data_IF_842040805876
#
_entry.id   IF_842040805876
#
_cell.length_a   1.000
_cell.length_b   1.000
_cell.length_c   1.000
_cell.angle_alpha   90.00
_cell.angle_beta   90.00
_cell.angle_gamma   90.00
#
_symmetry.space_group_name_H-M   'P 1'
#
loop_
_entity.id
_entity.type
_entity.pdbx_description
1 polymer ?
#
# COMPACT_ATOMS: atom_id res chain seq x y z
N UNK A 1 -12.87 -10.31 -12.34
CA UNK A 1 -11.48 -10.48 -12.43
C UNK A 1 -11.09 -10.25 -14.08
N UNK A 2 -11.64 -11.34 -14.58
CA UNK A 2 -11.83 -11.54 -16.60
C UNK A 2 -13.03 -11.37 -16.46
N UNK A 3 -13.17 -11.27 -17.59
CA UNK A 3 -14.15 -11.42 -18.40
C UNK A 3 -13.62 -12.12 -20.03
N UNK A 4 -14.82 -12.84 -20.45
CA UNK A 4 -14.61 -13.67 -22.41
C UNK A 4 -14.66 -12.02 -22.94
N UNK A 5 -13.38 -12.97 -23.98
CA UNK A 5 -13.15 -11.61 -24.83
C UNK A 5 -13.12 -12.15 -26.08
N UNK A 6 -13.24 -11.82 -27.53
CA UNK A 6 -13.23 -12.51 -28.66
C UNK A 6 -12.69 -11.59 -29.22
N UNK A 7 -10.76 -11.69 -29.69
CA UNK A 7 -9.98 -11.13 -30.88
C UNK A 7 -9.53 -11.91 -31.93
N UNK A 8 -10.43 -10.81 -32.81
CA UNK A 8 -9.86 -11.86 -34.66
C UNK A 8 -10.82 -13.20 -34.36
N UNK A 9 -11.55 -13.35 -33.87
CA UNK A 9 -12.18 -15.08 -33.90
C UNK A 9 -11.30 -15.90 -32.61
N UNK A 10 -10.42 -15.39 -32.01
CA UNK A 10 -9.82 -16.18 -31.06
C UNK A 10 -10.54 -15.79 -29.97
N UNK A 11 -11.23 -16.34 -29.21
CA UNK A 11 -11.92 -16.75 -27.92
C UNK A 11 -10.49 -16.56 -26.58
N UNK A 12 -11.09 -15.51 -25.71
CA UNK A 12 -9.77 -15.28 -25.04
C UNK A 12 -10.27 -14.86 -23.59
N UNK A 13 -9.32 -14.39 -22.50
CA UNK A 13 -9.81 -13.67 -21.28
C UNK A 13 -9.51 -12.37 -21.36
N UNK A 14 -10.01 -10.90 -21.02
CA UNK A 14 -9.74 -9.67 -20.89
C UNK A 14 -10.12 -9.49 -19.49
N UNK A 15 -9.06 -8.09 -18.91
CA UNK A 15 -9.55 -8.09 -17.97
C UNK A 15 -10.96 -7.24 -17.85
N UNK A 16 -11.56 -7.60 -16.97
CA UNK A 16 -12.86 -6.59 -16.40
C UNK A 16 -12.46 -5.67 -15.92
N UNK A 17 -13.58 -4.47 -16.26
CA UNK A 17 -13.15 -2.81 -15.54
C UNK A 17 -12.58 -2.58 -14.09
N UNK A 18 -13.05 -3.85 -13.41
CA UNK A 18 -13.10 -3.95 -11.61
C UNK A 18 -11.29 -4.51 -11.84
N UNK A 19 -11.01 -5.55 -12.76
CA UNK A 19 -9.96 -5.98 -12.63
C UNK A 19 -8.91 -4.94 -13.20
N UNK A 20 -8.73 -4.35 -13.98
CA UNK A 20 -8.15 -3.23 -14.42
C UNK A 20 -8.27 -2.29 -13.74
N UNK A 21 -9.05 -1.67 -12.88
CA UNK A 21 -9.36 -0.59 -11.64
C UNK A 21 -8.17 -1.80 -10.39
N UNK A 22 -8.44 -2.58 -10.07
CA UNK A 22 -7.43 -3.11 -9.24
C UNK A 22 -5.64 -3.69 -9.72
N UNK A 23 -5.91 -3.44 -10.70
CA UNK A 23 -4.13 -3.89 -11.36
C UNK A 23 -3.72 -2.18 -11.61
N UNK A 24 -4.65 -1.26 -12.02
CA UNK A 24 -4.28 0.14 -11.71
C UNK A 24 -3.57 0.60 -10.51
N UNK A 25 -4.92 0.25 -9.60
CA UNK A 25 -4.05 0.47 -8.02
C UNK A 25 -2.68 -0.19 -7.32
N UNK A 26 -2.48 -1.37 -8.06
CA UNK A 26 -1.23 -2.29 -7.44
C UNK A 26 -0.08 -1.50 -8.57
N UNK A 27 0.03 -0.87 -9.63
CA UNK A 27 0.84 -0.99 -10.99
C UNK A 27 1.43 0.77 -10.13
N UNK A 28 0.33 1.47 -9.58
CA UNK A 28 0.73 3.10 -9.29
C UNK A 28 1.48 2.39 -7.59
N UNK A 29 1.18 1.69 -6.82
CA UNK A 29 2.38 1.04 -5.68
C UNK A 29 3.57 0.41 -5.82
N UNK A 30 3.38 -0.33 -7.13
CA UNK A 30 4.72 -1.01 -7.23
C UNK A 30 5.75 -0.45 -8.39
N UNK A 31 4.85 0.11 -9.34
CA UNK A 31 6.03 1.44 -10.44
C UNK A 31 6.31 2.23 -10.28
N UNK A 32 5.42 3.10 -9.34
CA UNK A 32 5.34 4.41 -9.62
C UNK A 32 6.18 5.16 -8.53
N UNK A 33 7.66 5.02 -8.72
CA UNK A 33 8.46 5.53 -7.66
C UNK A 33 8.73 7.25 -7.59
N UNK A 34 7.85 7.36 -6.64
CA UNK A 34 7.88 8.95 -6.12
C UNK A 34 9.36 9.11 -5.92
N UNK A 35 10.08 10.38 -5.84
CA UNK A 35 11.18 10.14 -5.11
C UNK A 35 10.61 10.71 -3.48
N UNK A 36 11.35 10.56 -2.46
CA UNK A 36 10.75 10.67 -0.96
C UNK A 36 10.95 12.23 -0.82
N UNK A 37 9.79 12.86 -1.00
CA UNK A 37 10.38 14.61 -0.03
C UNK A 37 10.74 14.16 0.97
N UNK A 38 11.82 14.23 1.53
CA UNK A 38 12.61 14.00 2.98
C UNK A 38 12.03 14.38 4.12
N UNK A 39 10.28 14.63 4.02
CA UNK A 39 9.63 15.37 5.24
C UNK A 39 7.88 14.74 5.72
N UNK A 40 7.76 14.54 4.02
CA UNK A 40 6.27 14.92 4.38
C UNK A 40 5.78 12.72 4.82
N UNK A 41 4.83 13.13 5.94
CA UNK A 41 3.47 12.10 5.97
C UNK A 41 2.51 12.19 5.79
N UNK A 42 1.81 10.69 6.35
CA UNK A 42 0.24 10.76 6.11
C UNK A 42 -0.04 10.10 7.61
N UNK A 43 -1.05 10.80 8.44
CA UNK A 43 -1.28 10.42 9.64
C UNK A 43 -2.92 9.92 9.19
N UNK A 44 -3.17 8.70 9.93
CA UNK A 44 -4.18 8.14 9.60
C UNK A 44 -5.01 7.88 11.09
N UNK A 45 -5.70 9.39 11.82
CA UNK A 45 -6.50 8.59 13.15
C UNK A 45 -8.02 7.99 12.91
N UNK A 46 -8.18 7.38 13.36
CA UNK A 46 -9.54 6.62 13.65
C UNK A 46 -9.88 6.46 14.49
N UNK A 47 -11.10 6.42 14.81
CA UNK A 47 -12.28 6.04 15.88
C UNK A 47 -13.55 4.94 15.42
N UNK A 48 -13.15 3.74 15.57
CA UNK A 48 -14.84 2.67 15.65
C UNK A 48 -14.83 2.76 16.99
N UNK A 49 -16.51 2.51 16.97
CA UNK A 49 -17.25 2.09 18.17
C UNK A 49 -17.04 0.69 18.51
N UNK A 50 -17.01 0.32 19.87
CA UNK A 50 -16.73 -1.11 20.13
C UNK A 50 -17.78 -2.55 19.38
N UNK A 51 -18.78 -1.30 19.55
CA UNK A 51 -19.88 -2.42 18.24
C UNK A 51 -19.47 -3.17 17.20
N UNK A 52 -18.79 -2.18 16.51
CA UNK A 52 -18.29 -2.49 15.27
C UNK A 52 -16.85 -3.08 14.93
N UNK A 53 -16.31 -3.94 15.77
CA UNK A 53 -15.38 -4.46 15.97
C UNK A 53 -14.68 -5.20 14.30
N UNK A 54 -15.69 -5.51 13.53
CA UNK A 54 -15.71 -6.24 12.29
C UNK A 54 -14.69 -4.98 11.92
N UNK A 55 -15.33 -4.17 11.82
CA UNK A 55 -15.02 -2.56 10.58
C UNK A 55 -13.42 -1.85 11.17
N UNK A 56 -13.28 -2.20 12.31
CA UNK A 56 -12.15 -1.62 12.78
C UNK A 56 -11.12 -2.70 12.71
N UNK A 57 -11.24 -3.99 12.26
CA UNK A 57 -10.68 -5.54 12.27
C UNK A 57 -10.15 -5.21 10.64
N UNK A 58 -10.83 -4.42 9.51
CA UNK A 58 -11.04 -4.03 7.81
C UNK A 58 -10.26 -3.31 8.02
N UNK A 59 -10.47 -1.87 8.99
CA UNK A 59 -9.52 -0.55 8.67
C UNK A 59 -8.05 -1.18 8.74
N UNK A 60 -7.85 -1.81 10.36
CA UNK A 60 -6.36 -2.01 10.33
C UNK A 60 -6.01 -2.74 9.36
N UNK A 61 -6.53 -3.83 8.60
CA UNK A 61 -5.98 -4.61 7.82
C UNK A 61 -5.71 -4.16 6.41
N UNK A 62 -6.55 -3.19 6.29
CA UNK A 62 -6.34 -1.72 4.76
C UNK A 62 -5.15 -1.49 5.13
N UNK A 63 -5.21 -0.29 6.01
CA UNK A 63 -3.80 0.34 6.22
C UNK A 63 -2.58 -0.63 6.07
N UNK A 64 -2.59 -1.56 6.89
CA UNK A 64 -1.26 -2.36 6.93
C UNK A 64 -1.29 -2.72 5.31
N UNK A 65 -2.18 -2.98 4.78
CA UNK A 65 -1.61 -3.41 2.84
C UNK A 65 -1.32 -2.32 2.22
N UNK A 66 -1.59 -0.99 2.88
CA UNK A 66 -1.00 0.03 2.00
C UNK A 66 0.39 0.55 2.51
N UNK A 67 0.74 0.08 3.99
CA UNK A 67 1.89 0.15 4.02
C UNK A 67 2.42 1.02 5.17
N UNK A 68 0.79 1.38 5.83
CA UNK A 68 1.27 2.30 7.50
C UNK A 68 1.39 1.05 8.26
N UNK A 69 2.02 2.22 9.11
CA UNK A 69 2.41 1.60 11.12
C UNK A 69 1.62 1.98 11.82
N UNK A 70 1.35 1.30 13.04
CA UNK A 70 0.71 2.03 14.07
C UNK A 70 2.22 2.66 15.15
N UNK A 71 1.80 3.81 15.22
CA UNK A 71 2.49 4.99 16.29
C UNK A 71 1.92 4.77 17.79
N UNK A 72 0.17 4.53 17.81
CA UNK A 72 -0.94 4.30 19.10
C UNK A 72 -1.52 3.58 18.54
N UNK A 73 -2.51 3.31 19.67
CA UNK A 73 -3.91 3.03 19.64
C UNK A 73 -5.03 3.68 18.85
N UNK A 74 -4.84 3.63 18.04
CA UNK A 74 -5.58 4.85 16.75
C UNK A 74 -5.21 5.61 16.05
N UNK A 75 -3.88 5.58 16.14
CA UNK A 75 -2.65 6.64 15.57
C UNK A 75 -2.02 5.87 14.30
N UNK A 76 -2.37 5.71 12.79
CA UNK A 76 -1.26 5.42 12.01
C UNK A 76 -0.75 5.99 10.75
N UNK A 77 0.67 5.95 10.77
CA UNK A 77 1.23 6.69 10.09
C UNK A 77 2.22 6.12 8.56
N UNK A 78 2.38 6.60 7.34
CA UNK A 78 2.97 6.42 5.99
C UNK A 78 3.47 7.14 5.87
N UNK A 79 4.86 7.59 4.31
CA UNK A 79 5.15 8.47 3.61
C UNK A 79 3.69 8.78 3.02
N UNK A 80 3.81 10.45 2.53
CA UNK A 80 2.77 10.84 2.87
C UNK A 80 2.28 10.63 1.02
N UNK A 81 3.33 9.91 0.28
CA UNK A 81 2.80 9.32 -1.15
C UNK A 81 1.57 8.47 -1.22
N UNK A 82 1.24 7.62 -0.26
CA UNK A 82 0.44 6.70 -0.11
C UNK A 82 -1.01 7.54 0.36
N UNK A 83 -1.24 9.02 0.37
CA UNK A 83 -2.18 9.33 0.86
C UNK A 83 -3.56 9.34 0.52
N UNK A 84 -3.73 9.46 -1.21
CA UNK A 84 -4.31 9.37 -2.05
C UNK A 84 -5.20 7.79 -2.24
N UNK A 85 -3.99 7.18 -2.25
CA UNK A 85 -4.40 5.53 -1.99
C UNK A 85 -5.04 4.87 -1.07
N UNK A 86 -4.90 5.62 -0.43
CA UNK A 86 -5.77 5.53 1.08
C UNK A 86 -7.25 6.01 1.42
N UNK A 87 -6.94 6.91 0.91
CA UNK A 87 -8.26 7.73 0.68
C UNK A 87 -9.42 7.60 -0.27
N UNK A 88 -8.14 7.07 -1.39
CA UNK A 88 -9.84 6.10 -2.24
C UNK A 88 -10.32 4.69 -2.04
N UNK A 89 -8.78 4.23 -1.22
CA UNK A 89 -9.71 2.35 -0.80
C UNK A 89 -10.36 2.89 0.29
N UNK A 90 -10.02 3.61 1.52
CA UNK A 90 -11.01 3.60 2.49
C UNK A 90 -12.46 4.12 1.77
N UNK A 91 -12.76 5.17 1.38
CA UNK A 91 -14.38 5.32 0.15
C UNK A 91 -14.92 3.82 -0.15
N UNK A 92 -13.99 3.24 -1.26
CA UNK A 92 -14.16 2.10 -2.02
C UNK A 92 -14.81 1.15 -0.70
N UNK A 93 -14.76 0.76 0.14
CA UNK A 93 -14.74 0.13 1.36
C UNK A 93 -15.56 0.58 2.44
N UNK A 94 -16.25 1.67 2.27
CA UNK A 94 -16.81 2.39 2.87
C UNK A 94 -16.55 2.63 4.62
N UNK A 95 -15.40 2.93 4.81
CA UNK A 95 -14.63 3.04 5.87
C UNK A 95 -14.08 4.75 6.48
N UNK A 96 -14.62 5.27 5.12
CA UNK A 96 -14.08 6.76 5.23
C UNK A 96 -14.54 8.02 6.49
N UNK A 97 -15.76 7.37 7.10
CA UNK A 97 -16.65 8.18 8.26
C UNK A 97 -15.72 7.46 9.55
N UNK A 98 -15.16 6.84 9.89
CA UNK A 98 -14.32 6.14 11.03
C UNK A 98 -12.38 6.91 10.85
N UNK A 99 -12.09 7.34 10.20
CA UNK A 99 -10.83 7.57 9.99
C UNK A 99 -10.78 9.65 9.10
N UNK A 100 -9.99 10.26 9.84
CA UNK A 100 -9.23 11.36 9.51
C UNK A 100 -7.84 10.97 9.37
N UNK A 101 -7.33 11.66 8.14
CA UNK A 101 -6.09 11.89 8.02
C UNK A 101 -5.58 13.22 7.56
N UNK A 102 -4.01 13.14 7.25
CA UNK A 102 -3.41 14.75 7.94
C UNK A 102 -2.04 14.62 7.04
N UNK A 103 -1.85 15.28 6.29
CA UNK A 103 -0.35 15.81 6.46
C UNK A 103 0.31 16.08 7.65
N UNK A 104 1.16 15.50 7.48
CA UNK A 104 1.71 16.16 8.77
C UNK A 104 3.47 16.27 8.39
N UNK A 105 4.43 16.83 9.57
CA UNK A 105 5.97 17.11 9.33
C UNK A 105 6.25 16.48 10.74
N UNK A 106 7.50 15.74 10.63
CA UNK A 106 7.86 15.04 12.10
C UNK A 106 8.85 16.47 12.33
N UNK A 107 7.98 16.68 13.49
CA UNK A 107 8.66 18.02 14.52
C UNK A 107 9.58 17.56 15.48
N UNK A 108 9.69 16.41 15.47
CA UNK A 108 10.57 15.58 16.88
C UNK A 108 12.15 15.85 16.99
N UNK A 109 12.39 15.69 17.50
CA UNK A 109 14.37 15.98 18.34
C UNK A 109 14.69 14.29 17.83
N UNK A 110 13.79 13.28 17.31
CA UNK A 110 14.65 12.16 17.21
C UNK A 110 14.99 12.02 15.71
N UNK A 111 15.92 11.18 15.49
CA UNK A 111 16.15 10.61 13.92
C UNK A 111 14.78 10.09 13.19
N UNK A 112 14.24 9.98 12.23
CA UNK A 112 13.28 9.77 11.90
C UNK A 112 13.18 8.20 11.41
N UNK A 113 15.02 8.02 11.27
CA UNK A 113 15.08 6.84 10.56
C UNK A 113 14.82 5.77 11.91
N UNK A 114 15.35 6.65 13.00
CA UNK A 114 15.73 5.07 13.85
C UNK A 114 13.91 5.18 14.53
N UNK A 115 12.82 6.16 14.51
CA UNK A 115 11.57 5.96 14.74
C UNK A 115 10.98 5.02 13.66
N UNK A 116 11.53 5.41 12.32
CA UNK A 116 10.70 4.38 11.34
C UNK A 116 11.00 2.61 11.58
N UNK A 117 12.23 2.03 12.52
CA UNK A 117 12.59 0.89 12.48
C UNK A 117 12.10 0.90 13.85
N UNK A 118 11.41 1.21 14.63
CA UNK A 118 10.22 1.01 15.88
C UNK A 118 9.14 0.71 15.22
N UNK A 119 8.82 1.49 14.36
CA UNK A 119 7.28 1.46 13.50
C UNK A 119 6.85 0.40 12.61
N UNK A 120 7.86 -0.22 11.93
CA UNK A 120 8.31 -1.08 10.87
C UNK A 120 9.58 -1.88 11.30
N UNK A 121 8.98 -3.52 11.19
CA UNK A 121 10.11 -4.83 11.03
C UNK A 121 11.08 -4.44 9.76
N UNK A 122 11.80 -3.32 9.77
CA UNK A 122 12.54 -2.87 8.58
C UNK A 122 13.80 -4.23 8.03
N UNK A 123 14.35 -4.87 9.04
CA UNK A 123 15.04 -5.78 8.85
C UNK A 123 14.24 -6.98 8.53
N UNK A 124 12.73 -7.57 8.95
CA UNK A 124 11.94 -8.40 7.99
C UNK A 124 11.65 -7.91 6.80
N UNK A 125 11.50 -6.89 6.36
CA UNK A 125 11.25 -6.13 5.19
C UNK A 125 12.50 -6.33 4.55
N UNK A 126 13.73 -5.91 5.07
CA UNK A 126 15.02 -6.41 3.85
C UNK A 126 15.05 -7.44 4.01
N UNK A 127 15.01 -8.70 4.93
CA UNK A 127 14.84 -9.95 4.49
C UNK A 127 14.17 -10.66 3.39
N UNK A 128 12.85 -10.19 3.70
CA UNK A 128 12.31 -10.81 2.71
C UNK A 128 12.10 -9.97 0.83
N UNK A 129 12.74 -9.05 1.17
CA UNK A 129 12.97 -8.17 -0.43
C UNK A 129 14.92 -9.06 -1.13
N UNK A 130 15.49 -9.52 -0.23
CA UNK A 130 16.46 -10.39 -0.08
C UNK A 130 16.25 -11.67 -0.49
N UNK A 131 15.31 -12.56 -0.22
CA UNK A 131 14.88 -13.41 -0.70
C UNK A 131 14.25 -13.50 -2.22
N UNK A 132 13.28 -12.34 -2.20
CA UNK A 132 12.56 -12.09 -3.49
C UNK A 132 13.53 -11.87 -4.80
N UNK A 133 14.74 -10.92 -4.25
CA UNK A 133 15.90 -10.80 -5.34
C UNK A 133 16.75 -12.15 -5.78
N UNK A 134 16.72 -12.61 -4.84
CA UNK A 134 17.22 -14.16 -4.99
C UNK A 134 16.95 -15.16 -5.88
N UNK A 135 15.44 -15.37 -5.56
CA UNK A 135 14.36 -16.48 -6.26
C UNK A 135 14.40 -15.73 -7.61
N UNK A 136 14.59 -14.80 -7.94
CA UNK A 136 14.02 -14.14 -9.21
C UNK A 136 15.05 -13.40 -9.97
N UNK A 137 16.54 -13.39 -9.43
CA UNK A 137 17.24 -12.67 -10.01
C UNK A 137 17.55 -13.30 -11.66
N UNK A 138 17.27 -14.61 -11.69
CA UNK A 138 17.61 -15.52 -13.27
C UNK A 138 16.57 -15.49 -14.19
N UNK A 139 15.54 -14.91 -13.64
CA UNK A 139 14.08 -14.29 -14.69
C UNK A 139 14.73 -13.08 -15.09
N UNK A 140 14.83 -11.92 -14.32
CA UNK A 140 15.28 -11.03 -14.98
C UNK A 140 16.78 -11.13 -15.72
N UNK A 141 17.16 -11.87 -15.66
CA UNK A 141 18.52 -11.58 -16.56
C UNK A 141 18.40 -12.65 -17.54
N UNK A 142 17.38 -13.65 -17.56
CA UNK A 142 17.16 -13.95 -19.17
C UNK A 142 16.05 -12.97 -19.72
N UNK A 143 15.06 -12.50 -18.90
CA UNK A 143 14.41 -11.23 -19.67
C UNK A 143 14.88 -9.81 -20.57
N UNK A 144 16.31 -9.71 -19.82
CA UNK A 144 16.82 -8.48 -20.10
C UNK A 144 17.85 -8.93 -21.30
N UNK A 145 18.20 -10.18 -21.57
CA UNK A 145 19.11 -11.20 -23.00
C UNK A 145 18.12 -11.28 -23.98
N UNK A 146 16.93 -11.69 -23.41
CA UNK A 146 15.75 -11.51 -24.84
C UNK A 146 15.68 -10.33 -25.75
N UNK A 147 15.89 -10.44 -27.01
CA UNK A 147 15.97 -9.58 -27.67
C UNK A 147 15.07 -8.88 -28.23
#
# INVERSE_FOLDING_TARGET
>A
MLVGDNRDGVAGYALSAYGESVLAEGDRRIFKREEPQESDWVLAVFSVPESEREKRHALRSRLTWLGFATISSGTWIAPAHVADDARLMLARDGLEQYVELFHADHLGFGDVRELAGEWWDLPGIDARYRGFISDYVRVLTTWRELP
#
